data_IF_814016435196
#
_entry.id   IF_814016435196
#
_cell.length_a   1.000
_cell.length_b   1.000
_cell.length_c   1.000
_cell.angle_alpha   90.00
_cell.angle_beta   90.00
_cell.angle_gamma   90.00
#
_symmetry.space_group_name_H-M   'P 1'
#
loop_
_entity.id
_entity.type
_entity.pdbx_description
1 polymer ?
#
# COMPACT_ATOMS: atom_id res chain seq x y z
N UNK A 1 -6.85 -23.27 -24.35
CA UNK A 1 -6.31 -21.68 -24.69
C UNK A 1 -7.24 -20.83 -23.91
N UNK A 2 -7.84 -20.80 -23.06
CA UNK A 2 -8.80 -19.56 -22.72
C UNK A 2 -8.18 -18.53 -23.38
N UNK A 3 -8.80 -17.88 -23.55
CA UNK A 3 -8.46 -15.88 -24.69
C UNK A 3 -7.94 -14.99 -23.30
N UNK A 4 -6.97 -15.15 -22.52
CA UNK A 4 -6.82 -14.64 -21.09
C UNK A 4 -7.18 -12.78 -21.94
N UNK A 5 -7.76 -12.24 -21.75
CA UNK A 5 -8.20 -10.63 -21.79
C UNK A 5 -7.00 -10.26 -20.76
N UNK A 6 -5.94 -9.38 -21.52
CA UNK A 6 -5.23 -9.03 -20.63
C UNK A 6 -6.29 -7.79 -19.75
N UNK A 7 -5.63 -7.31 -18.32
CA UNK A 7 -6.02 -6.60 -17.35
C UNK A 7 -7.12 -7.09 -16.93
N UNK A 8 -7.98 -8.35 -17.47
CA UNK A 8 -9.52 -8.80 -16.93
C UNK A 8 -9.20 -9.43 -15.30
N UNK A 9 -10.49 -9.19 -14.34
CA UNK A 9 -10.37 -9.92 -13.27
C UNK A 9 -9.76 -11.84 -13.03
N UNK A 10 -9.97 -12.10 -14.32
CA UNK A 10 -8.67 -13.68 -13.70
C UNK A 10 -7.88 -13.45 -14.40
N UNK A 11 -7.21 -12.94 -15.66
CA UNK A 11 -6.03 -12.55 -15.44
C UNK A 11 -5.01 -12.16 -14.27
N UNK A 12 -5.68 -11.47 -13.12
CA UNK A 12 -5.08 -10.59 -11.86
C UNK A 12 -4.65 -11.99 -11.11
N UNK A 13 -5.88 -12.75 -10.88
CA UNK A 13 -6.09 -14.03 -9.95
C UNK A 13 -5.74 -15.00 -10.58
N UNK A 14 -4.84 -15.12 -11.95
CA UNK A 14 -4.68 -16.77 -12.35
C UNK A 14 -3.18 -16.66 -11.49
N UNK A 15 -2.99 -18.23 -11.15
CA UNK A 15 -1.44 -18.56 -10.75
C UNK A 15 -0.80 -18.73 -11.89
N UNK A 16 0.36 -17.88 -11.34
CA UNK A 16 1.83 -17.73 -12.11
C UNK A 16 2.53 -19.21 -12.31
N UNK A 17 2.38 -20.28 -11.06
CA UNK A 17 3.31 -21.37 -10.95
C UNK A 17 2.40 -22.10 -9.81
N UNK A 18 2.85 -23.81 -9.23
CA UNK A 18 2.59 -24.84 -8.43
C UNK A 18 2.73 -24.01 -6.81
N UNK A 19 4.19 -23.10 -6.90
CA UNK A 19 4.90 -23.19 -5.73
C UNK A 19 4.03 -21.43 -5.29
N UNK A 20 3.68 -21.81 -3.87
CA UNK A 20 3.28 -20.42 -2.88
C UNK A 20 1.99 -19.94 -3.79
N UNK A 21 1.13 -20.31 -5.28
CA UNK A 21 -0.02 -19.95 -5.38
C UNK A 21 0.07 -18.16 -5.58
N UNK A 22 0.98 -17.69 -6.14
CA UNK A 22 1.36 -16.57 -6.47
C UNK A 22 0.79 -15.72 -7.58
N UNK A 23 -0.39 -15.31 -7.80
CA UNK A 23 -1.51 -14.36 -8.31
C UNK A 23 -0.69 -13.41 -8.90
N UNK A 24 -0.57 -12.86 -10.09
CA UNK A 24 -0.02 -11.25 -10.25
C UNK A 24 -0.78 -10.51 -9.16
N UNK A 25 -2.05 -10.60 -8.76
CA UNK A 25 -2.24 -9.70 -8.14
C UNK A 25 -0.94 -9.77 -6.08
N UNK A 26 -0.67 -10.64 -6.10
CA UNK A 26 0.16 -11.29 -4.80
C UNK A 26 1.78 -10.13 -5.23
N UNK A 27 1.89 -10.42 -6.42
CA UNK A 27 3.18 -10.52 -7.49
C UNK A 27 3.11 -8.81 -7.40
N UNK A 28 2.28 -7.95 -7.66
CA UNK A 28 2.06 -6.46 -7.25
C UNK A 28 2.21 -5.93 -5.92
N UNK A 29 1.31 -6.82 -5.27
CA UNK A 29 1.58 -6.37 -4.07
C UNK A 29 3.07 -5.89 -3.59
N UNK A 30 4.03 -7.31 -3.53
CA UNK A 30 5.23 -7.66 -3.42
C UNK A 30 5.68 -6.81 -3.55
N UNK A 31 6.11 -6.46 -4.94
CA UNK A 31 6.22 -5.08 -5.68
C UNK A 31 6.62 -3.68 -5.12
N UNK A 32 5.11 -3.64 -5.04
CA UNK A 32 4.87 -1.74 -4.28
C UNK A 32 5.38 -1.87 -3.24
N UNK A 33 5.55 -2.70 -2.00
CA UNK A 33 5.91 -2.79 -0.70
C UNK A 33 7.50 -2.98 -1.04
N UNK A 34 8.25 -3.68 -2.24
CA UNK A 34 9.22 -3.44 -2.21
C UNK A 34 9.57 -2.12 -2.82
N UNK A 35 9.35 -1.34 -3.61
CA UNK A 35 9.16 -0.55 -4.39
C UNK A 35 9.06 0.87 -3.02
N UNK A 36 8.24 0.84 -2.22
CA UNK A 36 8.04 1.66 -1.13
C UNK A 36 8.77 1.67 -0.34
N UNK A 37 9.60 0.15 0.10
CA UNK A 37 11.18 0.10 1.05
C UNK A 37 12.36 1.19 0.16
N UNK A 38 12.12 0.74 -1.10
CA UNK A 38 13.73 1.36 -1.94
C UNK A 38 13.14 3.10 -1.88
N UNK A 39 11.81 3.31 -1.79
CA UNK A 39 11.85 5.11 -2.18
C UNK A 39 12.07 5.36 -0.96
N UNK A 40 12.11 5.00 0.26
CA UNK A 40 12.30 5.08 1.46
C UNK A 40 13.79 5.30 1.54
N UNK A 41 14.60 4.01 1.26
CA UNK A 41 16.23 3.93 1.24
C UNK A 41 16.65 5.43 0.38
N UNK A 42 16.04 4.99 -0.82
CA UNK A 42 16.74 6.55 -2.09
C UNK A 42 16.49 7.84 -1.46
N UNK A 43 15.03 8.21 -0.51
CA UNK A 43 14.88 9.54 0.18
C UNK A 43 15.87 9.73 1.08
N UNK A 44 15.88 8.36 2.50
CA UNK A 44 17.28 8.94 3.33
C UNK A 44 18.68 9.15 3.02
N UNK A 45 18.96 8.59 1.73
CA UNK A 45 20.32 9.09 0.75
C UNK A 45 20.24 10.58 0.89
N UNK A 46 18.89 11.04 0.33
CA UNK A 46 19.21 12.57 -0.12
C UNK A 46 18.88 13.37 1.18
N UNK A 47 18.10 12.90 2.06
CA UNK A 47 18.01 14.02 3.11
C UNK A 47 17.68 13.02 4.66
N UNK A 48 19.47 12.68 5.05
CA UNK A 48 19.63 11.70 6.21
C UNK A 48 19.29 12.22 7.41
N UNK A 49 18.51 11.52 8.40
CA UNK A 49 18.19 11.69 9.38
C UNK A 49 17.09 11.32 9.88
N UNK A 50 16.13 10.33 9.54
CA UNK A 50 14.71 10.55 9.19
C UNK A 50 13.74 11.22 10.12
N UNK A 51 13.90 12.46 10.73
CA UNK A 51 13.67 13.95 10.90
C UNK A 51 12.66 13.08 11.35
N UNK A 52 12.59 12.94 12.67
CA UNK A 52 11.44 12.70 13.93
C UNK A 52 10.84 13.91 13.86
N UNK A 53 9.49 13.69 13.96
CA UNK A 53 8.41 14.97 14.18
C UNK A 53 7.49 14.17 15.22
N UNK A 54 6.95 15.16 16.47
CA UNK A 54 5.83 14.41 17.10
C UNK A 54 4.40 14.95 16.09
N UNK A 55 4.61 14.49 15.59
CA UNK A 55 2.88 14.58 14.69
C UNK A 55 1.71 14.30 15.95
N UNK A 56 0.46 14.36 15.29
CA UNK A 56 -0.97 14.76 15.68
C UNK A 56 -0.88 13.47 16.67
N UNK A 57 -0.43 12.27 16.96
CA UNK A 57 -0.81 10.93 18.00
C UNK A 57 0.59 11.32 18.90
N UNK A 58 1.06 12.86 18.96
CA UNK A 58 1.95 12.77 20.49
C UNK A 58 2.96 11.78 20.12
N UNK A 59 3.24 11.09 19.56
CA UNK A 59 4.18 10.33 19.32
C UNK A 59 5.47 10.63 18.36
N UNK A 60 6.52 10.40 19.08
CA UNK A 60 7.98 10.78 17.92
C UNK A 60 7.53 9.82 16.66
N UNK A 61 7.74 10.07 15.48
CA UNK A 61 7.36 9.05 14.53
C UNK A 61 8.37 9.71 13.12
N UNK A 62 9.27 8.66 13.03
CA UNK A 62 10.38 9.00 11.97
C UNK A 62 9.63 8.76 10.52
N UNK A 63 9.80 8.95 9.08
CA UNK A 63 9.75 8.72 7.86
C UNK A 63 9.28 6.95 7.65
N UNK A 64 9.96 6.13 8.71
CA UNK A 64 9.55 4.79 7.76
C UNK A 64 8.31 4.30 8.81
N UNK A 65 8.25 5.41 9.91
CA UNK A 65 6.90 5.04 11.16
C UNK A 65 5.19 5.71 10.16
N UNK A 66 5.47 6.59 9.48
CA UNK A 66 4.50 7.18 9.08
C UNK A 66 4.66 6.38 7.46
N UNK A 67 5.39 5.57 6.91
CA UNK A 67 4.71 4.84 5.42
C UNK A 67 4.26 3.72 6.08
N UNK A 68 4.66 3.30 7.67
CA UNK A 68 3.94 1.90 7.92
C UNK A 68 2.52 2.07 8.39
N UNK A 69 2.29 3.53 9.21
CA UNK A 69 0.98 4.15 9.66
C UNK A 69 0.04 4.03 8.24
N UNK A 70 0.46 4.81 6.84
CA UNK A 70 0.27 4.96 6.04
C UNK A 70 -0.10 3.32 5.50
N UNK A 71 0.14 2.50 5.17
CA UNK A 71 -0.22 0.89 5.00
C UNK A 71 -1.15 0.67 5.73
N UNK A 72 -0.73 0.30 6.85
CA UNK A 72 -1.59 -0.39 7.88
C UNK A 72 -3.07 0.39 7.69
N UNK A 73 -3.64 1.85 8.15
CA UNK A 73 -4.22 2.41 7.82
C UNK A 73 -4.99 2.15 6.46
N UNK A 74 -3.96 2.35 5.32
CA UNK A 74 -4.71 2.04 4.13
C UNK A 74 -5.69 0.37 3.90
N UNK A 75 -4.86 -0.66 4.90
CA UNK A 75 -5.67 -2.21 4.93
C UNK A 75 -7.02 -2.42 5.99
N UNK A 76 -6.90 -1.38 6.53
CA UNK A 76 -8.07 -1.20 7.66
C UNK A 76 -8.99 -0.37 7.00
N UNK A 77 -8.68 0.86 6.21
CA UNK A 77 -9.89 1.31 4.87
C UNK A 77 -10.50 0.25 4.18
N UNK A 78 -9.73 -0.47 3.23
CA UNK A 78 -9.95 -1.61 2.49
C UNK A 78 -11.00 -2.74 3.16
N UNK A 79 -10.83 -3.08 4.50
CA UNK A 79 -11.37 -3.74 5.14
C UNK A 79 -12.78 -3.74 5.78
N UNK A 80 -12.91 -1.87 6.00
CA UNK A 80 -14.24 -0.85 6.39
C UNK A 80 -14.71 -1.51 5.35
N UNK A 81 -14.23 -1.00 4.30
CA UNK A 81 -15.01 -0.75 2.91
C UNK A 81 -15.65 -1.74 2.59
N UNK A 82 -14.68 -3.16 2.30
CA UNK A 82 -15.20 -4.32 1.83
C UNK A 82 -16.84 -4.99 2.80
N UNK A 83 -16.42 -4.26 3.90
CA UNK A 83 -17.56 -4.77 5.06
C UNK A 83 -18.93 -3.94 4.69
N UNK A 84 -18.65 -2.76 4.22
CA UNK A 84 -20.00 -1.67 4.15
C UNK A 84 -20.18 -1.84 2.60
N UNK A 85 -19.67 -1.82 1.94
CA UNK A 85 -20.10 -1.28 0.43
C UNK A 85 -19.75 -2.25 -0.58
N UNK A 86 -18.73 -2.82 -0.49
CA UNK A 86 -17.66 -4.06 -1.30
C UNK A 86 -17.50 -3.56 -2.50
N UNK A 87 -17.70 -4.42 -3.26
CA UNK A 87 -16.85 -3.78 -4.77
C UNK A 87 -17.47 -3.00 -5.51
N UNK A 88 -17.17 -1.71 -6.12
CA UNK A 88 -15.41 -1.55 -6.74
C UNK A 88 -15.01 -1.26 -5.88
N UNK A 89 -13.49 -1.45 -5.64
CA UNK A 89 -12.38 -0.42 -4.87
C UNK A 89 -11.74 0.48 -5.13
N UNK A 90 -12.34 1.56 -5.95
CA UNK A 90 -12.00 2.85 -6.66
C UNK A 90 -12.13 3.92 -5.26
N UNK A 91 -13.01 3.50 -5.06
CA UNK A 91 -13.36 4.62 -3.56
C UNK A 91 -12.30 4.19 -2.03
N UNK A 92 -12.09 3.36 -1.70
CA UNK A 92 -10.98 2.76 -0.79
C UNK A 92 -10.07 3.15 -0.87
N UNK A 93 -9.15 2.95 -1.94
CA UNK A 93 -8.11 3.61 -2.86
C UNK A 93 -7.79 5.58 -3.05
N UNK A 94 -9.21 5.81 -3.39
CA UNK A 94 -8.73 7.23 -2.68
C UNK A 94 -9.03 7.65 -1.59
N UNK A 95 -9.42 7.11 -0.83
CA UNK A 95 -9.36 7.36 0.62
C UNK A 95 -8.16 7.09 1.02
N UNK A 96 -7.72 6.01 0.65
CA UNK A 96 -6.00 5.55 1.22
C UNK A 96 -5.32 6.83 0.84
N UNK A 97 -5.17 7.65 -0.54
CA UNK A 97 -4.55 8.03 -1.00
C UNK A 97 -4.68 9.41 -0.32
N UNK A 98 -5.73 9.95 0.19
CA UNK A 98 -5.47 11.21 1.47
C UNK A 98 -5.38 10.82 2.30
N UNK A 99 -5.52 9.51 3.23
CA UNK A 99 -5.14 9.27 4.43
C UNK A 99 -3.64 9.18 4.49
N UNK A 100 -2.80 8.52 3.48
CA UNK A 100 -1.67 8.68 2.99
C UNK A 100 -1.35 10.02 3.23
N UNK A 101 -1.53 11.04 2.87
CA UNK A 101 -1.07 12.17 2.39
C UNK A 101 -1.53 12.87 3.43
N UNK A 102 -2.29 12.87 4.47
CA UNK A 102 -2.63 13.35 5.83
C UNK A 102 -1.30 12.56 7.07
N UNK A 103 -1.14 11.89 6.65
CA UNK A 103 -0.13 11.05 7.75
C UNK A 103 1.17 11.35 7.03
N UNK A 104 1.41 11.78 6.24
CA UNK A 104 2.83 12.36 5.89
C UNK A 104 2.96 13.32 6.17
N UNK A 105 2.08 14.21 5.97
CA UNK A 105 1.21 15.96 6.64
C UNK A 105 1.70 16.26 8.10
N UNK A 106 0.74 15.35 8.95
CA UNK A 106 0.47 15.64 9.85
C UNK A 106 0.90 15.43 11.46
N UNK A 107 1.55 13.54 10.61
CA UNK A 107 2.32 12.83 11.79
C UNK A 107 3.43 12.98 11.85
#
# INVERSE_FOLDING_TARGET
MEDAVLFSFQWWTEPLGTWMAWTRATAAFFLFIAASIAAMGVWEYYVPGGAPRRGLFAIDTTRGDRLFISLLGSAFIFIAWLFLAGPPLWWPLAICLIWALFVFRYI
#
